data_IF_490268517311
#
_entry.id   IF_490268517311
#
_cell.length_a   1.000
_cell.length_b   1.000
_cell.length_c   1.000
_cell.angle_alpha   90.00
_cell.angle_beta   90.00
_cell.angle_gamma   90.00
#
_symmetry.space_group_name_H-M   'P 1'
#
loop_
_entity.id
_entity.type
_entity.pdbx_description
1 polymer ?
#
# COMPACT_ATOMS: atom_id res chain seq x y z
N UNK A 1 -8.54 10.35 -12.24
CA UNK A 1 -8.16 10.15 -10.89
C UNK A 1 -6.90 10.12 -10.38
N UNK A 2 -6.32 11.41 -9.86
CA UNK A 2 -5.19 11.83 -9.34
C UNK A 2 -5.53 11.85 -8.18
N UNK A 3 -3.88 11.64 -7.17
CA UNK A 3 -3.97 11.54 -5.70
C UNK A 3 -4.39 11.72 -4.83
N UNK A 4 -4.80 13.11 -4.71
CA UNK A 4 -6.38 13.48 -4.13
C UNK A 4 -7.93 12.93 -4.57
N UNK A 5 -8.09 12.48 -5.67
CA UNK A 5 -9.37 11.85 -6.13
C UNK A 5 -9.74 10.50 -5.47
N UNK A 6 -8.02 9.90 -5.28
CA UNK A 6 -8.04 8.27 -5.33
C UNK A 6 -8.30 8.40 -3.96
N UNK A 7 -7.53 8.95 -2.99
CA UNK A 7 -7.79 9.40 -1.56
C UNK A 7 -9.27 9.39 -0.96
N UNK A 8 -9.79 10.40 -1.72
CA UNK A 8 -11.05 10.99 -1.32
C UNK A 8 -12.43 9.81 -1.72
N UNK A 9 -11.74 9.30 -2.96
CA UNK A 9 -12.86 7.98 -2.97
C UNK A 9 -12.54 7.16 -2.07
N UNK A 10 -11.08 6.55 -1.58
CA UNK A 10 -10.96 5.55 -0.56
C UNK A 10 -11.83 5.69 1.14
N UNK A 11 -11.52 7.28 1.21
CA UNK A 11 -11.80 8.16 2.42
C UNK A 11 -13.89 7.99 2.46
N UNK A 12 -14.17 8.02 1.05
CA UNK A 12 -15.55 7.72 0.94
C UNK A 12 -16.35 6.54 1.11
N UNK A 13 -15.82 5.17 0.53
CA UNK A 13 -15.90 4.06 0.56
C UNK A 13 -15.96 3.86 2.71
N UNK A 14 -14.93 4.62 2.96
CA UNK A 14 -14.85 3.79 3.99
C UNK A 14 -15.44 4.90 5.22
N UNK A 15 -16.07 5.81 4.92
CA UNK A 15 -17.23 6.26 5.44
C UNK A 15 -18.76 5.53 5.72
N UNK A 16 -18.90 5.23 4.35
CA UNK A 16 -20.04 4.41 3.86
C UNK A 16 -20.19 2.97 4.78
N UNK A 17 -18.98 2.42 4.86
CA UNK A 17 -18.86 1.23 5.24
C UNK A 17 -19.06 1.59 6.98
N UNK A 18 -18.42 2.63 7.61
CA UNK A 18 -18.49 2.88 8.85
C UNK A 18 -19.79 3.10 9.33
N UNK A 19 -21.31 3.61 8.14
CA UNK A 19 -22.56 4.12 8.62
C UNK A 19 -23.23 2.84 8.24
N UNK A 20 -23.47 1.97 7.66
CA UNK A 20 -23.87 0.65 7.42
C UNK A 20 -25.20 0.59 8.41
N UNK A 21 -26.68 -0.11 7.93
CA UNK A 21 -27.31 -0.61 8.72
C UNK A 21 -28.03 -1.98 8.54
N UNK A 22 -27.89 -3.16 9.54
CA UNK A 22 -27.66 -2.89 10.55
C UNK A 22 -26.08 -2.72 11.20
N UNK A 23 -25.50 -2.44 12.20
CA UNK A 23 -24.12 -1.76 12.87
C UNK A 23 -23.24 -3.30 12.43
N UNK A 24 -22.22 -3.38 11.78
CA UNK A 24 -21.39 -4.26 11.51
C UNK A 24 -20.24 -4.55 12.16
N UNK A 25 -19.98 -5.38 13.10
CA UNK A 25 -19.12 -6.00 14.28
C UNK A 25 -17.41 -6.27 13.61
N UNK A 26 -17.05 -6.37 12.41
CA UNK A 26 -15.71 -7.05 11.76
C UNK A 26 -15.38 -6.14 10.33
N UNK A 27 -16.22 -5.29 10.16
CA UNK A 27 -15.68 -4.31 9.09
C UNK A 27 -14.61 -3.89 9.00
N UNK A 28 -13.56 -4.54 8.15
CA UNK A 28 -12.35 -4.01 7.86
C UNK A 28 -11.79 -2.72 7.05
N UNK A 29 -11.02 -1.69 7.46
CA UNK A 29 -10.61 -0.55 6.67
C UNK A 29 -9.83 -0.68 5.24
N UNK A 30 -10.68 0.23 4.58
CA UNK A 30 -10.48 -0.17 3.18
C UNK A 30 -9.66 1.03 3.05
N UNK A 31 -8.27 0.16 2.04
CA UNK A 31 -7.58 0.83 1.12
C UNK A 31 -7.02 0.68 0.21
N UNK A 32 -6.31 1.86 -0.24
CA UNK A 32 -6.03 2.08 -2.30
C UNK A 32 -5.17 1.19 -2.17
N UNK A 33 -5.68 0.44 -3.57
CA UNK A 33 -4.39 -0.86 -4.13
C UNK A 33 -3.98 -0.37 -5.54
N UNK A 34 -2.97 -0.28 -6.25
CA UNK A 34 -2.46 0.39 -7.30
C UNK A 34 -2.59 -0.72 -8.43
N UNK A 35 -2.28 -1.98 -8.08
CA UNK A 35 -2.60 -3.80 -8.59
C UNK A 35 -4.28 -3.34 -9.21
N UNK A 36 -5.04 -3.58 -8.45
CA UNK A 36 -6.36 -3.28 -8.68
C UNK A 36 -6.78 -2.39 -9.28
N UNK A 37 -6.27 -0.58 -9.57
CA UNK A 37 -6.50 0.28 -9.96
C UNK A 37 -5.89 -0.11 -11.95
N UNK A 38 -4.47 -0.79 -11.80
CA UNK A 38 -4.39 -0.75 -12.77
C UNK A 38 -5.16 -1.75 -13.87
N UNK A 39 -5.49 -2.65 -13.00
CA UNK A 39 -6.65 -4.36 -13.72
C UNK A 39 -8.04 -3.21 -14.25
N UNK A 40 -8.61 -2.14 -13.11
CA UNK A 40 -9.48 -1.36 -13.72
C UNK A 40 -9.34 -0.51 -14.63
N UNK A 41 -8.20 0.02 -14.80
CA UNK A 41 -7.82 0.92 -16.16
C UNK A 41 -7.69 0.09 -17.09
N UNK A 42 -7.27 -0.99 -17.32
CA UNK A 42 -6.96 -1.96 -18.44
C UNK A 42 -8.53 -2.85 -19.04
N UNK A 43 -9.31 -3.03 -17.86
CA UNK A 43 -10.78 -3.06 -18.44
C UNK A 43 -11.74 -1.82 -18.51
N UNK A 44 -11.62 -0.85 -18.51
CA UNK A 44 -12.31 0.53 -18.37
C UNK A 44 -11.73 0.75 -19.62
N UNK A 45 -11.17 0.26 -20.52
CA UNK A 45 -10.23 0.77 -21.79
C UNK A 45 -10.65 0.01 -22.67
N UNK A 46 -11.47 -1.13 -22.64
CA UNK A 46 -12.03 -2.04 -23.04
C UNK A 46 -13.55 -1.89 -23.99
N UNK A 47 -14.39 -0.73 -23.35
CA UNK A 47 -15.72 -0.01 -23.46
C UNK A 47 -16.53 -1.37 -23.77
N UNK A 48 -16.77 -2.00 -23.02
CA UNK A 48 -17.74 -3.29 -22.91
C UNK A 48 -18.09 -2.75 -21.70
N UNK A 49 -19.71 -3.47 -21.39
CA UNK A 49 -20.51 -3.23 -20.63
C UNK A 49 -20.49 -4.54 -20.02
N UNK A 50 -20.26 -4.78 -18.89
CA UNK A 50 -20.03 -6.15 -17.89
C UNK A 50 -18.56 -6.11 -17.27
N UNK A 51 -18.79 -7.42 -16.51
CA UNK A 51 -17.69 -7.79 -15.73
C UNK A 51 -16.47 -8.11 -16.31
N UNK A 52 -15.31 -7.87 -16.19
CA UNK A 52 -14.22 -8.22 -16.72
C UNK A 52 -12.40 -7.88 -16.09
N UNK A 53 -11.69 -8.46 -16.36
CA UNK A 53 -11.75 -9.78 -17.23
C UNK A 53 -11.79 -10.93 -16.76
N UNK A 54 -12.36 -12.00 -17.35
CA UNK A 54 -13.00 -13.55 -16.77
C UNK A 54 -12.13 -13.90 -15.69
N UNK A 55 -11.05 -14.10 -15.80
CA UNK A 55 -9.62 -14.81 -15.81
C UNK A 55 -9.49 -14.00 -14.34
N UNK A 56 -9.74 -13.08 -13.76
CA UNK A 56 -9.79 -12.48 -12.72
C UNK A 56 -10.55 -12.25 -11.53
N UNK A 57 -11.90 -12.50 -12.34
CA UNK A 57 -13.05 -12.56 -11.40
C UNK A 57 -13.86 -13.48 -10.25
N UNK A 58 -12.62 -14.20 -9.98
CA UNK A 58 -12.94 -15.47 -9.42
C UNK A 58 -11.96 -14.70 -8.01
N UNK A 59 -11.06 -14.18 -8.33
CA UNK A 59 -10.14 -13.74 -7.03
C UNK A 59 -10.27 -12.00 -6.30
N UNK A 60 -11.10 -11.25 -7.29
CA UNK A 60 -11.47 -10.20 -7.04
C UNK A 60 -12.38 -9.92 -7.06
N UNK A 61 -13.44 -8.69 -6.37
CA UNK A 61 -14.62 -8.38 -6.49
C UNK A 61 -14.52 -7.11 -7.58
N UNK A 62 -15.46 -6.80 -7.97
CA UNK A 62 -15.73 -5.87 -8.95
C UNK A 62 -16.97 -4.68 -8.84
N UNK A 63 -16.72 -3.37 -8.29
CA UNK A 63 -18.54 -2.61 -8.87
C UNK A 63 -17.97 -2.34 -10.58
N UNK A 64 -19.28 -1.48 -11.19
CA UNK A 64 -19.31 -0.80 -12.77
C UNK A 64 -20.19 0.32 -12.34
N UNK A 65 -20.05 1.06 -12.97
CA UNK A 65 -21.02 2.25 -13.54
C UNK A 65 -20.34 3.05 -14.43
N UNK A 66 -21.84 3.48 -15.37
CA UNK A 66 -21.81 3.64 -16.67
C UNK A 66 -22.75 5.55 -16.79
N UNK A 67 -21.88 6.06 -17.57
CA UNK A 67 -23.06 7.35 -17.11
C UNK A 67 -23.08 8.12 -18.48
N UNK A 68 -23.73 8.94 -19.13
CA UNK A 68 -23.96 10.01 -19.92
C UNK A 68 -24.20 11.70 -19.60
N UNK A 69 -24.00 12.60 -20.10
CA UNK A 69 -23.46 13.70 -19.88
C UNK A 69 -23.14 14.29 -19.45
N UNK A 70 -23.13 15.69 -18.40
CA UNK A 70 -22.33 16.51 -17.46
C UNK A 70 -21.90 15.55 -16.37
N UNK A 71 -20.20 15.85 -15.98
CA UNK A 71 -19.65 15.25 -14.94
C UNK A 71 -20.00 15.07 -13.48
N UNK A 72 -19.94 14.13 -12.89
CA UNK A 72 -19.98 13.99 -11.59
C UNK A 72 -18.48 13.68 -10.95
N UNK A 73 -18.68 13.95 -9.69
CA UNK A 73 -17.72 13.53 -8.70
C UNK A 73 -18.07 12.00 -8.95
N UNK A 74 -16.30 11.17 -8.50
CA UNK A 74 -17.05 9.92 -8.36
C UNK A 74 -17.46 9.68 -7.13
N UNK A 75 -17.64 10.80 -5.94
CA UNK A 75 -18.06 10.01 -5.04
C UNK A 75 -20.06 9.53 -5.42
N UNK A 76 -20.07 10.16 -6.01
CA UNK A 76 -21.71 10.28 -7.15
C UNK A 76 -21.74 8.61 -6.79
N UNK A 77 -21.28 8.09 -7.80
CA UNK A 77 -21.63 6.76 -8.26
C UNK A 77 -21.14 5.27 -7.10
N UNK A 78 -20.04 6.15 -6.32
CA UNK A 78 -19.95 4.91 -4.86
C UNK A 78 -21.52 5.47 -4.32
N UNK A 79 -22.01 6.64 -3.82
CA UNK A 79 -22.87 7.27 -3.22
C UNK A 79 -24.38 6.22 -3.96
N UNK A 80 -24.62 5.97 -5.46
CA UNK A 80 -25.10 5.17 -6.07
C UNK A 80 -25.44 3.68 -5.99
N UNK A 81 -24.42 3.16 -5.68
CA UNK A 81 -23.68 1.83 -5.66
C UNK A 81 -24.11 1.31 -3.69
N UNK A 82 -24.23 2.53 -2.89
CA UNK A 82 -24.43 2.38 -1.68
C UNK A 82 -25.64 2.47 -1.59
N UNK A 83 -26.60 3.93 -2.03
CA UNK A 83 -28.17 3.64 -2.22
C UNK A 83 -29.13 2.53 -2.39
N UNK A 84 -28.05 1.26 -3.29
CA UNK A 84 -28.37 -0.02 -3.61
C UNK A 84 -29.41 -0.34 -1.83
N UNK A 85 -29.03 0.29 -0.94
CA UNK A 85 -29.14 -0.32 0.64
C UNK A 85 -30.54 -0.38 1.06
N UNK A 86 -31.24 0.58 0.22
CA UNK A 86 -32.95 0.90 0.15
C UNK A 86 -33.63 -0.27 -0.14
N UNK A 87 -32.84 -1.25 -1.03
CA UNK A 87 -33.55 -2.79 -1.84
C UNK A 87 -33.10 -3.54 -1.38
N UNK A 88 -31.91 -3.51 -0.09
CA UNK A 88 -31.26 -4.86 -0.10
C UNK A 88 -31.86 -5.41 1.84
N UNK A 89 -32.51 -6.42 1.86
CA UNK A 89 -32.44 -6.95 3.38
C UNK A 89 -31.65 -7.73 3.72
N UNK A 90 -30.70 -6.95 4.46
CA UNK A 90 -29.50 -7.67 5.63
C UNK A 90 -30.47 -9.06 6.32
N UNK A 91 -29.65 -9.80 6.41
CA UNK A 91 -30.02 -11.50 6.75
C UNK A 91 -29.79 -11.54 8.04
N UNK A 92 -31.24 -11.84 8.82
CA UNK A 92 -30.98 -12.15 10.35
C UNK A 92 -29.70 -13.72 10.77
N UNK A 93 -29.77 -13.70 11.90
CA UNK A 93 -28.37 -14.82 12.14
C UNK A 93 -28.92 -15.66 12.67
N UNK A 94 -29.77 -15.82 12.93
CA UNK A 94 -31.40 -17.28 12.49
C UNK A 94 -31.55 -17.56 11.01
N UNK A 95 -31.30 -17.04 10.22
CA UNK A 95 -31.33 -17.42 8.57
C UNK A 95 -30.26 -18.02 7.88
N UNK A 96 -29.02 -17.66 8.42
CA UNK A 96 -27.48 -18.40 8.04
C UNK A 96 -27.68 -19.19 8.54
N UNK A 97 -28.25 -20.26 7.63
CA UNK A 97 -27.92 -21.88 8.59
C UNK A 97 -28.19 -22.38 7.33
N UNK A 98 -27.43 -23.67 6.81
CA UNK A 98 -25.99 -23.63 6.43
C UNK A 98 -25.37 -22.31 6.12
N UNK A 99 -25.90 -21.39 5.44
CA UNK A 99 -26.02 -20.64 4.17
C UNK A 99 -26.91 -19.13 4.32
N UNK A 100 -26.52 -17.61 4.07
CA UNK A 100 -27.26 -16.88 4.35
C UNK A 100 -28.21 -16.40 3.00
N UNK A 101 -29.47 -15.96 3.47
CA UNK A 101 -30.46 -15.82 2.04
C UNK A 101 -30.12 -14.20 1.50
N UNK A 102 -29.81 -14.40 0.42
CA UNK A 102 -29.52 -12.66 -0.35
C UNK A 102 -31.29 -12.08 -1.30
N UNK A 103 -31.29 -11.46 0.49
CA UNK A 103 -32.82 -11.32 -0.15
C UNK A 103 -32.37 -9.03 -0.52
N UNK A 104 -32.68 -9.37 -2.51
CA UNK A 104 -32.96 -7.79 -2.97
C UNK A 104 -34.00 -7.63 -3.47
N UNK A 105 -34.70 -6.94 -3.75
CA UNK A 105 -35.87 -5.69 -3.64
C UNK A 105 -35.84 -5.01 -5.17
N UNK A 106 -34.98 -5.09 -5.08
CA UNK A 106 -34.67 -3.49 -6.87
C UNK A 106 -33.93 -4.60 -7.77
N UNK A 107 -33.58 -3.85 -8.46
CA UNK A 107 -33.13 -4.32 -9.82
C UNK A 107 -31.89 -5.00 -9.60
N UNK A 108 -30.90 -4.19 -8.63
CA UNK A 108 -29.48 -4.88 -8.20
C UNK A 108 -29.43 -4.43 -7.01
N UNK A 109 -28.65 -4.66 -5.92
CA UNK A 109 -28.51 -4.68 -4.69
C UNK A 109 -26.70 -4.96 -4.53
N UNK A 110 -25.91 -6.02 -5.71
CA UNK A 110 -24.65 -6.41 -5.37
C UNK A 110 -23.67 -5.80 -5.49
N UNK A 111 -23.64 -4.46 -5.99
CA UNK A 111 -22.79 -3.01 -5.83
C UNK A 111 -22.98 -2.51 -4.13
N UNK A 112 -23.51 -2.63 -3.49
CA UNK A 112 -23.78 -1.91 -2.09
C UNK A 112 -23.18 -3.60 -1.17
N UNK A 113 -23.27 -4.32 -1.32
CA UNK A 113 -22.80 -5.57 -0.81
C UNK A 113 -21.31 -5.79 -0.63
N UNK A 114 -21.23 -5.71 -2.32
CA UNK A 114 -19.50 -5.46 -2.56
C UNK A 114 -18.40 -4.39 -1.90
N UNK A 115 -19.25 -3.23 -1.76
CA UNK A 115 -18.53 -1.76 -1.19
C UNK A 115 -18.88 -1.98 0.57
N UNK A 116 -19.60 -2.63 0.95
CA UNK A 116 -19.77 -2.89 2.04
C UNK A 116 -19.14 -4.36 3.11
N UNK A 117 -18.42 -4.95 2.05
CA UNK A 117 -17.95 -6.38 2.41
C UNK A 117 -16.89 -6.49 3.71
N UNK A 118 -17.61 -6.79 4.44
CA UNK A 118 -16.47 -6.61 5.61
C UNK A 118 -14.80 -7.22 5.27
N UNK A 119 -14.21 -8.36 5.15
CA UNK A 119 -12.62 -8.55 4.66
C UNK A 119 -12.21 -7.78 3.30
N UNK A 120 -13.33 -7.02 2.39
CA UNK A 120 -12.76 -5.77 1.22
C UNK A 120 -12.14 -4.93 1.66
N UNK A 121 -11.04 -5.24 2.08
CA UNK A 121 -9.98 -4.23 2.84
C UNK A 121 -8.82 -3.56 1.56
N UNK A 122 -9.60 -3.47 0.57
CA UNK A 122 -8.23 -3.21 -0.63
C UNK A 122 -9.65 -2.55 -2.09
N UNK A 123 -9.01 -1.87 -2.36
CA UNK A 123 -10.32 -1.50 -3.51
C UNK A 123 -9.16 -0.33 -4.63
N UNK A 124 -9.09 -0.14 -5.91
CA UNK A 124 -8.64 -0.10 -6.74
C UNK A 124 -9.62 0.47 -8.20
N UNK A 125 -9.89 1.96 -8.60
CA UNK A 125 -10.63 1.85 -9.36
C UNK A 125 -10.22 2.80 -10.44
N UNK A 126 -10.54 2.79 -11.84
CA UNK A 126 -9.90 3.66 -12.38
C UNK A 126 -11.62 4.24 -13.78
N UNK A 127 -11.02 4.81 -14.10
CA UNK A 127 -11.76 5.52 -15.16
C UNK A 127 -11.59 5.87 -16.77
N UNK A 128 -12.45 5.60 -17.76
CA UNK A 128 -12.71 5.86 -19.38
C UNK A 128 -13.59 6.67 -19.44
N UNK A 129 -13.55 7.13 -20.48
CA UNK A 129 -14.49 8.07 -21.58
C UNK A 129 -14.27 6.90 -22.79
N UNK A 130 -15.70 6.75 -23.23
CA UNK A 130 -16.07 5.39 -24.21
C UNK A 130 -16.60 6.05 -25.25
N UNK A 131 -16.14 6.54 -26.40
CA UNK A 131 -16.71 7.03 -27.47
C UNK A 131 -18.33 6.60 -27.74
N UNK A 132 -18.37 5.44 -27.94
CA UNK A 132 -19.31 4.72 -27.71
C UNK A 132 -19.44 3.14 -26.83
N UNK A 133 -20.34 3.24 -25.89
CA UNK A 133 -20.75 1.64 -25.32
C UNK A 133 -22.26 1.01 -24.73
N UNK A 134 -22.11 0.11 -25.52
CA UNK A 134 -23.47 -0.91 -25.71
C UNK A 134 -23.93 -1.49 -24.29
N UNK A 135 -25.16 -0.78 -24.13
CA UNK A 135 -25.64 -0.91 -22.54
C UNK A 135 -27.28 -1.26 -22.39
N UNK A 136 -27.23 -2.34 -22.32
CA UNK A 136 -28.81 -2.99 -22.36
C UNK A 136 -29.45 -2.69 -23.80
N UNK A 137 -28.87 -3.30 -24.82
CA UNK A 137 -29.46 -3.06 -25.81
C UNK A 137 -29.45 -1.49 -26.55
N UNK A 138 -29.03 -0.62 -25.70
CA UNK A 138 -28.56 0.67 -26.19
C UNK A 138 -27.13 1.22 -26.61
N UNK A 139 -26.85 1.95 -27.38
CA UNK A 139 -25.72 2.85 -27.24
C UNK A 139 -25.57 4.11 -26.44
N UNK A 140 -24.94 4.12 -25.86
CA UNK A 140 -24.62 5.32 -24.80
C UNK A 140 -23.15 6.20 -25.39
N UNK A 141 -23.44 7.08 -25.95
CA UNK A 141 -22.16 8.23 -26.90
C UNK A 141 -21.79 8.49 -25.59
N UNK A 142 -20.09 8.96 -25.95
CA UNK A 142 -19.12 9.56 -25.11
C UNK A 142 -19.78 9.58 -23.39
N UNK A 143 -19.94 8.32 -23.39
CA UNK A 143 -19.88 7.41 -21.62
C UNK A 143 -19.16 7.24 -20.76
N UNK A 144 -19.00 8.29 -19.81
CA UNK A 144 -17.68 7.48 -18.57
C UNK A 144 -18.24 6.03 -17.73
N UNK A 145 -17.40 5.37 -18.36
CA UNK A 145 -17.41 4.10 -17.61
C UNK A 145 -16.28 4.08 -16.35
N UNK A 146 -16.73 3.69 -15.26
CA UNK A 146 -16.34 3.71 -13.90
C UNK A 146 -15.82 2.26 -13.56
N UNK A 147 -15.35 1.86 -12.86
CA UNK A 147 -14.44 0.17 -12.91
C UNK A 147 -14.28 0.25 -11.63
N UNK A 148 -14.60 0.10 -9.95
CA UNK A 148 -13.50 -0.52 -9.10
C UNK A 148 -13.61 -1.92 -8.76
N UNK A 149 -12.49 -2.45 -8.55
CA UNK A 149 -12.04 -3.53 -8.13
C UNK A 149 -11.76 -3.47 -6.31
N UNK A 150 -12.07 -5.10 -5.84
CA UNK A 150 -11.72 -4.86 -4.37
C UNK A 150 -10.99 -6.49 -4.37
N UNK A 151 -10.25 -6.51 -3.33
CA UNK A 151 -9.73 -7.29 -3.14
C UNK A 151 -9.34 -7.50 -1.25
N UNK A 152 -10.00 -8.93 -0.50
CA UNK A 152 -10.15 -10.26 -1.18
C UNK A 152 -11.98 -10.10 -1.82
N UNK A 153 -12.01 -10.28 -2.63
CA UNK A 153 -13.61 -10.71 -3.25
C UNK A 153 -14.90 -10.88 -2.03
N UNK A 154 -15.75 -10.05 -2.28
CA UNK A 154 -16.97 -10.05 -1.97
C UNK A 154 -18.08 -10.69 -3.12
N UNK A 155 -19.10 -10.68 -2.28
CA UNK A 155 -20.59 -11.29 -2.88
C UNK A 155 -20.25 -12.80 -3.04
N UNK A 156 -19.43 -13.29 -2.08
CA UNK A 156 -19.68 -15.22 -1.67
C UNK A 156 -21.19 -15.64 -1.27
N UNK A 157 -21.86 -16.78 -2.04
CA UNK A 157 -22.84 -17.27 -2.69
C UNK A 157 -23.01 -18.02 -1.00
N UNK A 158 -24.43 -17.64 -0.18
CA UNK A 158 -24.83 -17.88 1.10
C UNK A 158 -24.05 -16.99 2.26
N UNK A 159 -23.39 -15.95 2.13
CA UNK A 159 -22.61 -15.13 3.17
C UNK A 159 -23.14 -13.63 3.38
N UNK A 160 -23.39 -13.53 4.19
CA UNK A 160 -23.94 -11.81 4.48
C UNK A 160 -22.67 -10.99 4.47
N UNK A 161 -22.85 -9.92 4.32
CA UNK A 161 -21.44 -8.73 3.63
C UNK A 161 -20.71 -8.46 4.98
N UNK A 162 -21.15 -8.94 6.26
CA UNK A 162 -20.65 -8.04 7.11
C UNK A 162 -21.14 -9.41 8.42
N UNK A 163 -20.86 -9.34 9.52
CA UNK A 163 -21.49 -9.81 10.91
C UNK A 163 -22.02 -8.46 11.45
N UNK A 164 -23.32 -8.49 12.10
CA UNK A 164 -24.28 -8.03 12.96
C UNK A 164 -23.65 -8.01 14.42
N UNK A 165 -23.49 -6.78 14.66
CA UNK A 165 -23.09 -6.16 16.19
C UNK A 165 -22.56 -5.14 16.37
N UNK A 166 -22.15 -5.08 17.87
CA UNK A 166 -21.53 -3.23 18.21
C UNK A 166 -20.34 -3.69 17.07
N UNK A 167 -20.02 -2.03 16.88
CA UNK A 167 -19.00 -1.97 15.73
C UNK A 167 -17.42 -2.41 16.19
N UNK A 168 -16.37 -2.77 15.35
CA UNK A 168 -15.01 -3.90 15.69
C UNK A 168 -15.38 -4.71 17.01
N UNK A 169 -16.42 -5.16 17.55
CA UNK A 169 -16.53 -6.01 18.44
C UNK A 169 -16.31 -7.63 17.82
N UNK A 170 -15.97 -7.47 16.91
CA UNK A 170 -15.87 -9.13 15.97
C UNK A 170 -14.88 -8.75 14.68
N UNK A 171 -13.77 -7.89 15.15
CA UNK A 171 -12.73 -7.41 14.69
C UNK A 171 -11.92 -8.97 14.62
N UNK A 172 -11.23 -9.12 13.34
CA UNK A 172 -10.39 -10.18 12.77
C UNK A 172 -9.02 -10.01 13.74
N UNK A 173 -8.54 -11.11 14.24
CA UNK A 173 -6.85 -11.26 14.72
C UNK A 173 -5.95 -10.34 14.39
N UNK A 174 -6.07 -10.31 13.16
CA UNK A 174 -4.82 -9.53 12.09
C UNK A 174 -4.87 -7.78 12.56
N UNK A 175 -6.04 -7.29 13.30
CA UNK A 175 -6.18 -5.65 13.74
C UNK A 175 -5.80 -5.64 15.19
N UNK A 176 -5.52 -6.98 15.83
CA UNK A 176 -5.10 -6.82 17.37
C UNK A 176 -5.92 -5.91 18.75
N UNK A 177 -7.34 -5.27 18.18
CA UNK A 177 -8.29 -5.29 18.44
C UNK A 177 -8.31 -3.57 18.59
N UNK A 178 -7.61 -2.74 17.49
CA UNK A 178 -7.64 -1.76 17.25
C UNK A 178 -8.96 -1.28 15.95
N UNK A 179 -9.91 -0.59 16.78
CA UNK A 179 -10.76 0.48 16.34
C UNK A 179 -10.57 1.75 15.79
N UNK A 180 -11.09 2.13 15.00
CA UNK A 180 -11.09 3.82 14.41
C UNK A 180 -12.36 3.77 13.69
N UNK A 181 -13.66 4.90 13.75
CA UNK A 181 -14.63 5.28 13.05
C UNK A 181 -15.52 4.20 12.64
N UNK A 182 -15.60 3.37 13.83
CA UNK A 182 -16.48 1.82 13.07
C UNK A 182 -15.95 0.62 12.76
N UNK A 183 -14.39 1.17 12.00
CA UNK A 183 -13.68 0.19 11.25
C UNK A 183 -12.64 -0.63 11.73
N UNK A 184 -12.01 -2.18 11.74
CA UNK A 184 -10.86 -2.36 12.47
C UNK A 184 -9.72 -2.46 11.47
N UNK A 185 -8.63 -1.46 12.39
CA UNK A 185 -7.19 -0.87 11.78
C UNK A 185 -6.53 -1.75 12.31
N UNK A 186 -5.20 -1.52 11.53
CA UNK A 186 -4.24 -1.95 11.55
C UNK A 186 -3.66 -1.53 13.12
N UNK A 187 -3.05 -2.38 14.23
CA UNK A 187 -2.21 -1.64 15.10
C UNK A 187 -0.79 -1.24 14.24
N UNK A 188 -0.91 -0.27 13.79
CA UNK A 188 0.41 0.66 13.65
C UNK A 188 0.96 0.80 14.63
N UNK A 189 2.05 -0.10 15.47
CA UNK A 189 2.37 -0.02 17.03
C UNK A 189 3.58 1.02 16.80
N UNK A 190 2.55 2.40 16.93
CA UNK A 190 3.16 3.85 17.20
C UNK A 190 3.46 3.77 19.12
N UNK A 191 4.27 3.52 19.42
CA UNK A 191 5.00 3.69 20.90
C UNK A 191 4.34 5.06 20.95
N UNK A 192 3.54 5.69 22.16
CA UNK A 192 3.32 7.07 22.65
C UNK A 192 4.80 8.04 22.83
N UNK A 193 4.61 8.96 21.99
CA UNK A 193 5.83 9.92 22.12
C UNK A 193 6.44 10.37 23.58
N UNK A 194 5.85 9.49 24.50
CA UNK A 194 5.71 9.73 26.08
C UNK A 194 6.55 8.44 27.13
N UNK A 195 7.93 7.92 26.56
CA UNK A 195 8.29 6.93 27.59
C UNK A 195 10.31 7.64 27.04
N UNK A 196 10.15 8.43 26.78
CA UNK A 196 12.05 8.60 26.95
C UNK A 196 12.51 9.64 27.71
N UNK A 197 11.14 10.88 28.40
CA UNK A 197 11.24 11.76 29.40
C UNK A 197 11.22 10.80 30.71
N UNK A 198 10.91 9.75 30.53
CA UNK A 198 10.62 8.84 32.27
C UNK A 198 12.02 8.18 32.05
N UNK A 199 12.83 7.92 31.51
CA UNK A 199 14.42 7.18 31.23
C UNK A 199 15.18 8.46 32.45
N UNK A 200 14.63 9.50 32.57
CA UNK A 200 15.65 10.47 33.08
C UNK A 200 15.23 10.29 34.78
N UNK A 201 14.68 9.46 35.39
CA UNK A 201 13.83 9.56 36.62
C UNK A 201 13.97 8.50 37.28
N UNK A 202 15.49 7.21 36.34
CA UNK A 202 15.98 5.74 36.75
C UNK A 202 14.45 4.67 37.59
N UNK A 203 13.24 4.99 36.76
CA UNK A 203 12.43 4.13 37.03
C UNK A 203 13.00 2.45 36.47
N UNK A 204 12.83 1.50 37.69
CA UNK A 204 12.74 0.27 36.61
C UNK A 204 11.23 -0.07 36.79
N UNK A 205 11.16 -0.97 35.90
CA UNK A 205 9.88 -1.65 35.39
C UNK A 205 9.99 -2.90 34.94
N UNK A 206 9.71 -4.26 35.85
CA UNK A 206 9.89 -5.47 35.74
C UNK A 206 8.89 -6.24 35.50
N UNK A 207 8.59 -7.08 34.37
CA UNK A 207 7.61 -7.94 34.17
C UNK A 207 7.76 -9.34 34.13
N UNK A 208 6.74 -10.06 35.04
CA UNK A 208 7.17 -11.23 35.66
C UNK A 208 5.17 -11.76 36.00
N UNK A 209 5.32 -12.61 35.20
CA UNK A 209 3.71 -13.38 35.22
C UNK A 209 2.22 -12.45 35.12
N UNK A 210 2.31 -11.68 33.82
CA UNK A 210 1.27 -10.60 33.51
C UNK A 210 1.35 -9.96 34.88
N UNK A 211 1.81 -9.62 36.14
CA UNK A 211 1.95 -8.50 36.45
C UNK A 211 3.26 -7.41 36.30
N UNK A 212 2.81 -6.29 37.12
CA UNK A 212 3.62 -5.03 36.83
C UNK A 212 3.97 -4.44 37.54
N UNK A 213 5.15 -4.54 37.74
CA UNK A 213 6.31 -3.97 39.09
C UNK A 213 6.88 -2.54 38.96
N UNK A 214 6.49 -1.35 39.58
CA UNK A 214 7.42 -0.42 39.48
C UNK A 214 8.07 -0.10 40.28
N UNK A 215 9.34 0.39 40.63
CA UNK A 215 9.97 0.62 41.46
C UNK A 215 10.91 1.95 41.32
N UNK A 216 10.66 2.93 42.24
CA UNK A 216 11.00 4.38 42.10
C UNK A 216 12.06 4.81 42.91
N UNK A 217 13.46 5.15 42.67
CA UNK A 217 14.03 5.66 43.39
C UNK A 217 13.58 7.04 44.24
N UNK A 218 13.81 7.09 45.97
CA UNK A 218 13.65 8.48 46.34
C UNK A 218 14.99 9.35 45.92
N UNK A 219 14.55 10.44 45.94
CA UNK A 219 15.47 11.42 45.05
C UNK A 219 14.49 13.17 45.75
N UNK A 220 15.92 13.45 46.55
CA UNK A 220 15.57 15.42 47.70
C UNK A 220 15.17 16.39 46.46
N UNK A 221 13.98 16.60 47.12
CA UNK A 221 13.59 18.22 46.47
C UNK A 221 14.25 19.78 46.96
N UNK A 222 14.91 20.17 45.71
CA UNK A 222 14.96 21.64 46.35
C UNK A 222 13.67 22.65 45.02
N UNK A 223 14.00 23.95 45.64
CA UNK A 223 12.31 24.66 45.81
C UNK A 223 12.23 25.32 44.71
N UNK A 224 10.50 25.42 44.31
CA UNK A 224 10.35 26.47 43.58
C UNK A 224 9.34 27.15 42.48
N UNK A 225 8.13 27.45 42.36
CA UNK A 225 7.39 28.29 41.67
C UNK A 225 7.03 27.56 39.67
N UNK A 226 5.93 28.23 39.80
CA UNK A 226 4.63 27.75 38.66
C UNK A 226 5.25 28.77 37.61
N UNK A 227 4.46 28.02 36.49
CA UNK A 227 3.59 28.48 35.24
C UNK A 227 2.93 27.03 34.01
N UNK A 228 1.89 27.65 33.80
CA UNK A 228 1.58 26.92 32.91
C UNK A 228 1.58 27.47 31.36
N UNK A 229 2.06 27.17 30.18
CA UNK A 229 1.83 27.31 29.11
C UNK A 229 1.20 26.17 28.05
N UNK A 230 0.36 26.85 27.16
CA UNK A 230 -0.60 26.27 25.90
C UNK A 230 -0.01 26.00 24.60
N UNK A 231 0.22 25.38 23.80
CA UNK A 231 0.56 25.72 22.31
C UNK A 231 -0.35 24.74 21.31
N UNK A 232 -0.93 25.19 21.13
CA UNK A 232 -2.03 25.30 19.60
C UNK A 232 -1.19 25.78 18.07
N UNK A 233 -1.10 24.72 17.16
CA UNK A 233 -0.59 24.93 16.23
C UNK A 233 -1.73 24.82 14.79
N UNK A 234 -1.22 24.90 13.72
CA UNK A 234 -2.32 24.73 12.72
C UNK A 234 -1.72 24.33 11.16
N UNK A 235 -2.17 23.36 10.47
CA UNK A 235 -1.53 22.85 9.35
C UNK A 235 -0.51 22.44 8.93
N UNK A 236 -0.30 21.92 7.57
CA UNK A 236 -1.06 21.59 6.57
C UNK A 236 -0.69 19.86 6.17
N UNK A 237 -0.96 19.58 4.86
CA UNK A 237 -0.56 18.11 4.87
C UNK A 237 0.30 18.63 3.35
N UNK A 238 1.06 17.25 2.44
CA UNK A 238 0.91 15.79 2.32
C UNK A 238 1.93 15.71 2.10
N UNK A 239 2.36 13.96 1.54
CA UNK A 239 2.21 12.89 2.40
C UNK A 239 3.39 11.70 2.54
N UNK A 240 3.26 10.94 3.05
CA UNK A 240 3.89 9.53 2.98
C UNK A 240 3.90 8.63 1.79
N UNK A 241 4.55 8.39 1.70
CA UNK A 241 4.83 6.97 0.64
C UNK A 241 4.98 5.19 1.40
N UNK A 242 4.50 4.39 1.16
CA UNK A 242 4.79 3.26 2.13
C UNK A 242 5.27 1.96 0.39
N UNK A 243 6.28 1.65 0.45
CA UNK A 243 6.64 0.89 -1.01
C UNK A 243 6.40 -0.57 -0.05
N UNK A 244 5.27 -1.57 -0.39
CA UNK A 244 5.42 -2.78 0.06
C UNK A 244 5.43 -3.72 -1.25
N UNK A 245 6.15 -4.48 -1.22
CA UNK A 245 7.23 -5.23 -2.64
C UNK A 245 6.24 -6.61 -2.95
N UNK A 246 4.85 -6.27 -3.46
CA UNK A 246 4.34 -7.90 -3.87
C UNK A 246 5.10 -7.87 -5.73
N UNK A 247 4.57 -9.12 -6.07
CA UNK A 247 4.82 -9.56 -7.47
C UNK A 247 4.94 -10.78 -7.89
N UNK A 248 4.03 -11.71 -8.39
CA UNK A 248 4.16 -12.73 -9.07
C UNK A 248 4.69 -13.08 -10.19
N UNK A 249 4.96 -14.40 -11.05
CA UNK A 249 5.68 -14.89 -11.76
C UNK A 249 7.05 -15.20 -12.25
N UNK A 250 7.30 -15.69 -12.73
CA UNK A 250 9.08 -16.25 -13.53
C UNK A 250 9.36 -15.62 -14.29
N UNK A 251 9.96 -14.92 -14.31
CA UNK A 251 11.21 -14.36 -15.61
C UNK A 251 12.01 -13.08 -15.61
N UNK A 252 12.72 -12.51 -14.30
CA UNK A 252 12.93 -11.26 -13.60
C UNK A 252 12.16 -10.34 -14.54
N UNK A 253 12.62 -9.00 -13.53
CA UNK A 253 14.44 -8.49 -13.36
C UNK A 253 14.03 -8.25 -11.82
N UNK A 254 15.18 -7.57 -11.18
CA UNK A 254 15.55 -7.36 -9.95
C UNK A 254 14.39 -5.87 -9.57
N UNK A 255 14.09 -5.89 -8.30
CA UNK A 255 13.71 -4.66 -7.78
C UNK A 255 15.11 -3.87 -7.36
N UNK A 256 15.47 -2.96 -7.01
CA UNK A 256 16.41 -2.34 -6.94
C UNK A 256 15.95 -1.25 -5.97
N UNK A 257 16.22 -1.44 -4.68
CA UNK A 257 15.82 0.21 -3.66
C UNK A 257 17.23 1.02 -2.98
N UNK A 258 17.16 1.98 -2.53
CA UNK A 258 18.11 2.87 -1.89
C UNK A 258 18.09 2.78 -0.34
N UNK A 259 19.18 2.22 0.43
CA UNK A 259 19.48 2.70 2.23
C UNK A 259 20.20 3.21 2.45
N UNK A 260 19.60 4.36 3.65
CA UNK A 260 20.26 5.57 4.12
C UNK A 260 21.32 4.90 4.76
N UNK A 261 22.62 5.87 5.42
CA UNK A 261 23.66 5.58 5.68
C UNK A 261 23.21 6.00 7.46
N UNK A 262 23.73 5.27 8.49
CA UNK A 262 23.60 6.12 9.85
C UNK A 262 24.70 6.87 10.32
N UNK A 263 24.70 7.99 10.74
CA UNK A 263 25.52 9.60 10.46
C UNK A 263 25.13 9.83 12.37
N UNK A 264 25.90 10.88 12.72
CA UNK A 264 25.64 11.70 13.90
C UNK A 264 25.28 13.06 13.33
N UNK A 265 24.94 13.90 14.40
CA UNK A 265 24.37 15.35 13.99
C UNK A 265 25.49 16.00 13.08
N UNK A 266 24.85 17.10 12.17
CA UNK A 266 25.36 18.02 12.04
C UNK A 266 24.12 18.38 11.26
N UNK A 267 23.93 20.41 11.18
CA UNK A 267 22.63 20.53 10.48
C UNK A 267 23.06 21.48 8.84
N UNK A 268 22.38 20.88 7.98
CA UNK A 268 21.35 21.85 7.36
C UNK A 268 20.92 21.21 6.41
N UNK A 269 19.17 22.24 6.05
CA UNK A 269 18.40 21.51 5.12
C UNK A 269 18.25 21.90 3.39
N UNK A 270 18.37 20.63 2.55
CA UNK A 270 18.12 20.81 1.02
C UNK A 270 17.10 19.67 0.82
N UNK A 271 16.56 19.82 -0.01
CA UNK A 271 15.28 18.80 -0.57
C UNK A 271 15.75 17.47 -1.00
N UNK A 272 15.83 16.36 -0.27
CA UNK A 272 15.49 15.07 -0.72
C UNK A 272 14.56 14.45 0.25
N UNK A 273 14.15 13.41 -0.03
CA UNK A 273 13.46 12.08 0.74
C UNK A 273 14.55 10.86 1.37
N UNK A 274 15.33 11.44 2.49
CA UNK A 274 16.42 10.75 2.65
C UNK A 274 16.57 10.12 4.03
N UNK A 275 14.88 9.61 4.55
CA UNK A 275 14.60 9.39 6.14
C UNK A 275 13.92 8.27 5.80
N UNK A 276 14.70 7.49 5.20
CA UNK A 276 14.25 5.99 5.71
C UNK A 276 14.64 5.80 7.22
N UNK A 277 14.13 5.44 8.88
CA UNK A 277 14.46 5.35 9.58
C UNK A 277 15.39 4.21 9.82
N UNK A 278 16.60 4.14 10.50
CA UNK A 278 17.51 2.43 10.40
C UNK A 278 16.95 1.52 10.32
N UNK A 279 17.60 -0.09 9.85
CA UNK A 279 17.09 -1.19 10.56
C UNK A 279 15.99 -1.90 9.52
N UNK A 280 15.43 -1.41 8.15
CA UNK A 280 14.68 -2.63 7.79
C UNK A 280 15.72 -3.94 7.37
N UNK A 281 14.59 -4.94 7.52
CA UNK A 281 15.01 -6.24 7.32
C UNK A 281 15.81 -6.68 6.11
N UNK A 282 15.42 -5.66 5.21
CA UNK A 282 16.47 -5.87 3.55
C UNK A 282 17.81 -5.04 3.80
N UNK A 283 17.60 -4.06 4.26
CA UNK A 283 19.18 -3.59 4.55
C UNK A 283 20.12 -4.01 5.49
N UNK A 284 19.78 -4.68 6.37
CA UNK A 284 20.47 -5.72 7.49
C UNK A 284 20.88 -6.71 6.45
N UNK A 285 20.28 -7.52 5.79
CA UNK A 285 20.56 -8.12 4.88
C UNK A 285 21.50 -8.28 3.56
N UNK A 286 21.20 -6.42 3.47
CA UNK A 286 22.13 -6.37 2.23
C UNK A 286 23.92 -6.27 2.79
N UNK A 287 23.26 -5.50 4.09
CA UNK A 287 24.84 -5.33 4.91
C UNK A 287 25.16 -6.93 5.12
N UNK A 288 25.02 -7.56 5.77
CA UNK A 288 25.18 -9.39 5.91
C UNK A 288 25.84 -9.42 4.74
N UNK A 289 25.40 -9.58 3.35
CA UNK A 289 25.60 -9.93 2.20
C UNK A 289 26.74 -9.46 1.49
N UNK A 290 27.69 -8.19 2.58
CA UNK A 290 28.49 -7.24 1.74
C UNK A 290 28.09 -6.79 0.37
N UNK A 291 26.60 -5.95 0.31
CA UNK A 291 25.70 -5.71 -1.01
C UNK A 291 26.00 -4.25 -0.63
N UNK A 292 25.80 -3.95 0.63
CA UNK A 292 25.72 -2.39 1.31
C UNK A 292 26.39 -1.92 2.34
N UNK A 293 27.01 -0.79 2.32
CA UNK A 293 28.40 -0.33 3.33
C UNK A 293 27.87 0.53 4.26
N UNK A 294 28.81 0.76 4.56
CA UNK A 294 28.58 2.03 5.88
C UNK A 294 28.05 3.13 5.58
N UNK A 295 28.29 3.84 4.66
CA UNK A 295 27.58 4.81 3.99
C UNK A 295 26.13 4.84 2.99
N UNK A 296 25.55 3.48 3.19
CA UNK A 296 24.22 2.93 2.44
C UNK A 296 24.87 2.29 1.39
N UNK A 297 23.48 3.46 0.37
CA UNK A 297 23.96 2.81 -1.14
C UNK A 297 22.65 2.19 -1.87
N UNK A 298 22.58 1.20 -2.95
CA UNK A 298 21.39 0.99 -3.91
C UNK A 298 21.69 -0.21 -4.27
N UNK A 299 20.61 -1.65 -3.57
CA UNK A 299 20.96 -3.02 -3.84
C UNK A 299 19.92 -3.16 -4.65
N UNK A 300 19.92 -4.35 -5.44
CA UNK A 300 19.45 -4.84 -6.53
C UNK A 300 18.71 -6.54 -5.24
N UNK A 301 17.74 -6.57 -5.61
CA UNK A 301 17.17 -7.55 -4.65
C UNK A 301 16.62 -8.54 -6.26
N UNK A 302 17.29 -9.65 -6.23
CA UNK A 302 16.46 -11.46 -7.23
C UNK A 302 16.02 -12.32 -5.76
N UNK A 303 14.42 -12.79 -6.04
CA UNK A 303 13.74 -13.65 -5.72
C UNK A 303 14.22 -14.94 -6.01
N UNK A 304 14.78 -16.06 -4.95
CA UNK A 304 14.74 -17.07 -5.27
C UNK A 304 14.30 -18.60 -5.15
N UNK A 305 12.94 -18.05 -5.20
CA UNK A 305 12.06 -19.31 -4.81
C UNK A 305 11.69 -19.84 -3.69
N UNK A 306 11.34 -20.91 -2.99
CA UNK A 306 10.81 -21.53 -1.87
C UNK A 306 12.38 -21.92 -1.05
N UNK A 307 13.03 -22.09 -0.08
CA UNK A 307 13.99 -22.49 0.62
C UNK A 307 13.35 -23.22 1.46
N UNK A 308 14.16 -24.58 1.48
CA UNK A 308 13.55 -25.38 2.82
C UNK A 308 14.11 -25.16 4.46
N UNK A 309 15.57 -24.56 4.21
CA UNK A 309 16.38 -24.43 5.09
C UNK A 309 17.32 -23.43 4.93
N UNK A 310 16.80 -22.53 6.30
CA UNK A 310 18.02 -21.30 5.85
C UNK A 310 19.27 -21.66 7.48
N UNK A 311 20.44 -21.52 6.98
CA UNK A 311 21.70 -21.32 8.02
C UNK A 311 21.81 -19.92 8.31
N UNK A 312 22.19 -19.36 9.61
CA UNK A 312 22.34 -18.02 10.26
C UNK A 312 23.59 -18.34 10.59
N UNK A 313 24.24 -16.89 10.34
CA UNK A 313 25.38 -16.63 10.06
C UNK A 313 25.64 -15.19 10.26
N UNK A 314 27.19 -14.82 11.47
CA UNK A 314 27.42 -13.05 11.47
C UNK A 314 28.45 -12.95 10.25
N UNK A 315 28.05 -12.34 9.74
CA UNK A 315 28.68 -11.63 8.38
C UNK A 315 28.84 -10.02 8.21
N UNK A 316 29.72 -9.58 8.14
CA UNK A 316 29.70 -8.14 7.80
C UNK A 316 28.57 -7.06 9.05
N UNK A 317 29.02 -7.49 10.30
CA UNK A 317 29.06 -6.90 11.47
C UNK A 317 27.44 -6.86 11.59
N UNK A 318 26.84 -7.93 10.77
CA UNK A 318 25.13 -8.56 11.03
C UNK A 318 25.15 -10.18 11.14
N UNK A 319 24.63 -10.50 12.77
CA UNK A 319 24.31 -11.89 12.78
C UNK A 319 22.60 -12.19 12.29
N UNK A 320 22.42 -13.29 11.02
CA UNK A 320 21.67 -13.84 10.58
C UNK A 320 21.07 -14.77 11.85
N UNK A 321 19.25 -14.89 11.77
CA UNK A 321 19.02 -16.11 12.29
C UNK A 321 19.22 -17.36 11.35
N UNK A 322 18.55 -18.57 11.92
CA UNK A 322 18.44 -19.94 11.20
C UNK A 322 17.25 -19.69 11.02
N UNK A 323 16.75 -20.86 10.12
CA UNK A 323 14.97 -21.44 10.76
C UNK A 323 14.86 -22.90 9.32
N UNK A 324 14.37 -23.27 10.32
CA UNK A 324 14.34 -25.13 9.78
C UNK A 324 13.15 -24.90 9.19
N UNK A 325 12.50 -24.29 9.18
CA UNK A 325 10.95 -24.36 8.14
C UNK A 325 10.67 -23.65 7.22
N UNK A 326 10.28 -24.48 6.13
CA UNK A 326 10.45 -23.77 4.45
C UNK A 326 10.01 -22.20 4.47
N UNK A 327 10.30 -21.41 3.42
CA UNK A 327 10.03 -19.75 3.50
C UNK A 327 10.19 -19.64 2.14
N UNK A 328 9.21 -18.66 1.64
CA UNK A 328 10.30 -18.01 0.08
C UNK A 328 11.54 -17.54 0.54
N UNK A 329 12.31 -16.61 -0.69
CA UNK A 329 13.88 -16.57 0.00
C UNK A 329 14.77 -15.34 -1.43
N UNK A 330 14.70 -14.64 -0.95
CA UNK A 330 15.97 -13.71 -1.86
C UNK A 330 17.19 -13.74 -1.98
N UNK A 331 17.74 -13.27 -2.84
CA UNK A 331 19.45 -12.81 -2.60
C UNK A 331 19.35 -11.32 -3.32
N UNK A 332 20.28 -10.37 -2.36
CA UNK A 332 20.45 -9.49 -2.38
C UNK A 332 22.48 -9.04 -3.00
N UNK A 333 22.26 -8.31 -3.98
CA UNK A 333 23.68 -7.57 -4.71
C UNK A 333 23.85 -5.70 -4.48
N UNK A 334 24.94 -5.59 -4.57
CA UNK A 334 25.19 -4.25 -4.82
C UNK A 334 24.62 -3.46 -6.29
N UNK A 335 24.22 -2.65 -6.40
CA UNK A 335 23.68 -2.26 -7.24
C UNK A 335 24.41 -0.59 -8.03
N UNK A 336 25.41 -1.29 -8.86
CA UNK A 336 26.26 0.17 -9.25
C UNK A 336 25.19 1.10 -9.62
N UNK A 337 25.16 2.27 -9.14
CA UNK A 337 24.38 3.54 -9.78
C UNK A 337 25.97 4.34 -9.76
N UNK A 338 25.99 5.36 -11.14
CA UNK A 338 27.03 6.26 -11.82
C UNK A 338 25.83 7.24 -12.15
N UNK A 339 26.04 8.34 -11.28
CA UNK A 339 26.08 9.52 -12.05
C UNK A 339 26.17 9.96 -13.47
N UNK A 340 25.40 11.05 -14.73
CA UNK A 340 26.21 10.64 -16.06
C UNK A 340 25.70 12.27 -16.19
N UNK A 341 26.47 12.51 -16.94
CA UNK A 341 26.50 14.18 -18.01
C UNK A 341 25.60 13.87 -18.82
N UNK A 342 24.46 14.86 -19.18
CA UNK A 342 24.04 15.14 -20.70
C UNK A 342 24.68 15.22 -21.56
N UNK A 343 25.83 14.36 -21.91
CA UNK A 343 26.44 13.98 -23.14
C UNK A 343 26.80 12.65 -23.34
N UNK A 344 26.93 11.81 -21.89
CA UNK A 344 27.62 10.64 -21.71
C UNK A 344 26.78 9.66 -22.81
N UNK A 345 27.51 8.99 -23.28
CA UNK A 345 26.72 8.00 -24.60
C UNK A 345 26.45 6.58 -23.76
N UNK A 346 25.23 6.17 -24.25
CA UNK A 346 25.16 4.68 -23.67
C UNK A 346 26.50 3.17 -24.10
N UNK A 347 26.89 3.47 -24.93
CA UNK A 347 28.27 3.42 -25.73
C UNK A 347 29.61 3.34 -24.56
N UNK A 348 29.40 4.86 -23.90
CA UNK A 348 30.40 5.12 -23.05
C UNK A 348 30.22 5.05 -21.59
N UNK A 349 28.83 4.68 -21.12
CA UNK A 349 28.50 4.01 -19.94
C UNK A 349 28.56 2.94 -19.75
N UNK A 350 28.21 2.37 -21.09
CA UNK A 350 27.86 0.69 -20.56
C UNK A 350 28.38 0.00 -22.29
N UNK A 351 30.00 -0.03 -22.35
CA UNK A 351 30.26 -0.34 -23.37
C UNK A 351 29.95 -1.79 -23.76
N UNK A 352 29.85 -2.76 -24.91
CA UNK A 352 29.58 -3.87 -25.44
C UNK A 352 30.78 -4.28 -25.27
N UNK A 353 31.42 -4.99 -24.19
CA UNK A 353 32.69 -6.17 -24.17
C UNK A 353 32.57 -7.10 -23.93
N UNK A 354 33.29 -7.94 -24.14
CA UNK A 354 33.28 -9.55 -24.29
C UNK A 354 34.00 -10.27 -23.26
N UNK A 355 33.91 -10.75 -22.03
CA UNK A 355 32.14 -11.36 -22.24
C UNK A 355 31.12 -10.22 -21.91
N UNK A 356 29.75 -10.22 -22.15
CA UNK A 356 29.47 -9.13 -21.94
C UNK A 356 28.82 -8.98 -20.81
N UNK A 357 29.12 -8.07 -19.84
CA UNK A 357 29.23 -7.93 -19.15
C UNK A 357 27.42 -8.17 -18.61
N UNK A 358 26.82 -8.65 -17.10
CA UNK A 358 25.18 -9.22 -16.94
C UNK A 358 24.60 -8.07 -17.09
N UNK A 359 24.69 -6.75 -16.77
CA UNK A 359 23.75 -5.91 -16.90
C UNK A 359 25.06 -4.79 -16.89
N UNK A 360 24.24 -3.93 -17.56
CA UNK A 360 24.96 -2.41 -17.76
C UNK A 360 24.36 -1.96 -15.82
N UNK A 361 25.24 -0.69 -15.81
CA UNK A 361 24.94 -0.15 -14.22
C UNK A 361 23.69 0.55 -14.42
N UNK A 362 22.97 1.23 -13.26
CA UNK A 362 21.92 2.23 -13.18
C UNK A 362 22.48 3.29 -13.47
N UNK A 363 21.75 4.55 -14.28
CA UNK A 363 22.27 5.43 -13.82
C UNK A 363 21.66 6.95 -13.73
N UNK A 364 22.11 7.85 -12.96
CA UNK A 364 21.47 9.30 -12.41
C UNK A 364 21.86 10.77 -13.87
N UNK A 365 20.54 10.71 -14.46
CA UNK A 365 20.90 11.58 -15.02
C UNK A 365 20.29 13.32 -14.19
N UNK A 366 20.87 13.93 -14.72
CA UNK A 366 20.70 15.55 -14.21
C UNK A 366 19.12 16.34 -14.70
N UNK A 367 18.59 16.79 -14.36
CA UNK A 367 17.28 16.96 -13.99
C UNK A 367 16.88 18.31 -15.12
N UNK A 368 17.91 18.12 -16.10
CA UNK A 368 17.73 19.42 -17.24
C UNK A 368 18.65 19.60 -18.03
N UNK A 369 18.52 18.26 -19.02
CA UNK A 369 19.45 18.30 -20.24
C UNK A 369 18.58 18.52 -21.52
N UNK A 370 17.36 19.01 -21.26
CA UNK A 370 17.35 20.18 -22.27
C UNK A 370 17.67 21.03 -23.00
N UNK A 371 19.08 21.63 -22.75
CA UNK A 371 19.49 22.52 -22.73
C UNK A 371 20.88 22.57 -23.05
N UNK A 372 21.14 20.68 -23.36
CA UNK A 372 22.53 20.49 -23.47
C UNK A 372 22.33 19.85 -25.31
N UNK A 373 23.48 20.05 -26.18
CA UNK A 373 24.25 19.65 -27.18
C UNK A 373 24.41 17.84 -27.53
N UNK A 374 23.36 17.02 -26.63
CA UNK A 374 23.14 15.79 -26.97
C UNK A 374 22.77 15.35 -28.46
N UNK A 375 22.95 14.35 -28.82
CA UNK A 375 21.96 13.93 -30.13
C UNK A 375 21.95 12.48 -29.63
N UNK A 376 20.59 12.31 -30.01
CA UNK A 376 19.27 11.33 -30.16
C UNK A 376 19.56 10.83 -31.04
N UNK A 377 19.48 9.72 -31.61
CA UNK A 377 19.41 8.92 -33.06
C UNK A 377 18.37 8.00 -32.46
N UNK A 378 17.29 8.18 -33.05
CA UNK A 378 15.98 7.06 -32.96
C UNK A 378 14.54 7.75 -32.38
N UNK A 379 13.82 6.66 -32.09
CA UNK A 379 12.39 7.24 -31.56
C UNK A 379 11.86 5.79 -30.66
N UNK A 380 11.58 5.53 -29.53
CA UNK A 380 11.40 4.37 -28.90
C UNK A 380 12.00 3.71 -28.91
N UNK A 381 13.37 3.18 -29.37
CA UNK A 381 14.43 2.70 -29.45
C UNK A 381 15.54 3.30 -30.14
N UNK A 382 16.27 3.69 -29.42
CA UNK A 382 17.58 4.13 -29.60
C UNK A 382 18.99 4.12 -29.77
N UNK A 383 20.00 4.51 -30.37
CA UNK A 383 21.12 3.81 -30.98
C UNK A 383 21.99 4.22 -29.33
N UNK A 384 22.87 3.05 -29.22
CA UNK A 384 24.32 3.49 -27.88
C UNK A 384 24.93 4.68 -27.98
N UNK A 385 25.27 5.10 -29.32
CA UNK A 385 25.69 6.65 -29.40
C UNK A 385 24.97 7.67 -29.07
N UNK A 386 23.14 7.30 -28.50
CA UNK A 386 23.02 8.43 -27.56
C UNK A 386 23.28 8.93 -26.68
N UNK A 387 22.82 10.13 -26.65
CA UNK A 387 23.08 10.68 -24.97
C UNK A 387 21.87 11.47 -24.31
#
# INVERSE_FOLDING_TARGET
IADDERRALTEYHNRLRASVHPQAADMEHMSWDWELAGMAEAWAKQCKWGHGPSDQLDAIGQNLAVYVGSERPLAYHVQAWFDEEEWYQYPEEKECSPECPHTCRGPICTHYTQLVWAESRRVGCAVHTCLDISVWDAVWPYALYLVCNYSPKGNWIGEAPYRQGTPCSRCPPRYGGSCRGGLCYQVTIRRPQRLDELSQFGVAILFENQNISVIVPRIPQPRNNSQEAELVLTGPVVPLCHVTVYTSHLGGRCNTYQAAAGGRLFSLSVFACHLCPQESGLCRSARHAGALGPGGGWIDVKRRGRTQTFTGSARNGVRSLGKRRPANSFSVSASPVREVSCKDTLRDICPIKFPPPPRCPRFVCPARCTQAHGIVVGTGIYSDVSS
#
